data_IF_053139266969
#
_entry.id   IF_053139266969
#
_cell.length_a   1.000
_cell.length_b   1.000
_cell.length_c   1.000
_cell.angle_alpha   90.00
_cell.angle_beta   90.00
_cell.angle_gamma   90.00
#
_symmetry.space_group_name_H-M   'P 1'
#
loop_
_entity.id
_entity.type
_entity.pdbx_description
1 polymer ?
#
# COMPACT_ATOMS: atom_id res chain seq x y z
N UNK A 1 1.43 15.29 -32.93
CA UNK A 1 2.44 15.26 -31.88
C UNK A 1 2.01 14.85 -30.74
N UNK A 2 2.06 13.80 -29.97
CA UNK A 2 0.97 13.18 -28.80
C UNK A 2 1.92 14.32 -27.77
N UNK A 3 1.30 14.61 -27.11
CA UNK A 3 2.30 15.22 -25.48
C UNK A 3 1.42 14.00 -24.65
N UNK A 4 2.49 12.75 -24.49
CA UNK A 4 2.41 12.00 -23.68
C UNK A 4 2.41 12.85 -22.65
N UNK A 5 1.12 13.50 -21.64
CA UNK A 5 1.11 14.03 -20.32
C UNK A 5 2.15 12.86 -19.90
N UNK A 6 3.19 13.04 -19.27
CA UNK A 6 3.84 12.23 -17.74
C UNK A 6 3.27 13.02 -17.18
N UNK A 7 2.27 12.76 -16.49
CA UNK A 7 1.56 12.93 -15.28
C UNK A 7 3.01 12.40 -13.96
N UNK A 8 4.23 13.19 -14.09
CA UNK A 8 4.98 13.43 -13.13
C UNK A 8 4.60 13.49 -11.66
N UNK A 9 4.58 12.41 -10.94
CA UNK A 9 4.85 12.61 -9.42
C UNK A 9 3.91 13.93 -8.38
N UNK A 10 2.72 13.54 -8.36
CA UNK A 10 1.43 14.76 -7.52
C UNK A 10 2.15 14.15 -5.94
N UNK A 11 3.46 14.74 -5.53
CA UNK A 11 3.22 15.05 -3.77
C UNK A 11 2.15 16.03 -3.65
N UNK A 12 1.27 15.23 -2.28
CA UNK A 12 0.76 15.86 -1.42
C UNK A 12 1.42 16.44 -0.34
N UNK A 13 0.57 17.47 0.62
CA UNK A 13 0.84 18.04 1.72
C UNK A 13 0.83 16.57 2.63
N UNK A 14 2.28 16.61 3.47
CA UNK A 14 2.39 15.28 4.36
C UNK A 14 1.63 16.31 5.68
N UNK A 15 0.72 15.10 6.76
CA UNK A 15 -0.28 15.69 7.40
C UNK A 15 0.01 14.54 8.55
N UNK A 16 1.00 13.91 8.42
CA UNK A 16 1.56 12.96 9.56
C UNK A 16 2.76 12.65 9.83
N UNK A 17 3.28 12.35 11.03
CA UNK A 17 4.49 11.88 11.20
C UNK A 17 4.26 10.67 11.15
N UNK A 18 5.35 10.09 9.97
CA UNK A 18 6.04 8.82 10.12
C UNK A 18 7.25 8.10 9.35
N UNK A 19 7.74 7.03 9.41
CA UNK A 19 8.78 7.03 8.64
C UNK A 19 8.46 6.41 7.55
N UNK A 20 7.80 5.84 6.87
CA UNK A 20 7.12 5.82 5.50
C UNK A 20 7.71 6.47 4.60
N UNK A 21 8.91 6.51 3.62
CA UNK A 21 9.39 7.40 2.53
C UNK A 21 8.22 7.65 1.83
N UNK A 22 7.38 7.33 1.29
CA UNK A 22 6.44 7.55 -0.32
C UNK A 22 5.04 8.13 0.73
N UNK A 23 4.94 8.35 2.04
CA UNK A 23 3.63 8.94 2.70
C UNK A 23 3.16 10.48 1.99
N UNK A 24 4.15 10.72 1.08
CA UNK A 24 3.80 12.06 0.18
C UNK A 24 3.21 11.67 -1.21
N UNK A 25 2.87 10.73 -1.50
CA UNK A 25 2.41 10.32 -2.66
C UNK A 25 0.93 9.62 -2.09
N UNK A 26 0.18 9.53 -0.94
CA UNK A 26 -1.28 9.22 -0.48
C UNK A 26 -1.68 10.70 -0.20
N UNK A 27 -2.86 10.79 -0.51
CA UNK A 27 -3.68 11.60 -0.46
C UNK A 27 -4.02 12.14 0.90
N UNK A 28 -4.06 13.28 1.76
CA UNK A 28 -3.92 13.41 3.24
C UNK A 28 -4.91 12.94 3.94
N UNK A 29 -6.35 12.53 3.57
CA UNK A 29 -7.61 11.87 3.92
C UNK A 29 -6.94 10.45 4.59
N UNK A 30 -6.25 10.43 3.77
CA UNK A 30 -5.73 8.30 3.96
C UNK A 30 -4.42 8.46 4.61
N UNK A 31 -3.36 8.92 4.78
CA UNK A 31 -2.26 9.27 5.33
C UNK A 31 -1.98 8.63 6.68
N UNK A 32 -3.19 8.71 7.81
CA UNK A 32 -3.25 8.48 9.30
C UNK A 32 -2.97 7.05 9.15
N UNK A 33 -4.23 6.63 8.57
CA UNK A 33 -4.30 5.26 8.41
C UNK A 33 -3.18 4.09 7.70
N UNK A 34 -3.15 5.19 6.56
CA UNK A 34 -1.45 4.44 6.13
C UNK A 34 -0.29 4.16 6.86
N UNK A 35 -0.13 5.31 7.41
CA UNK A 35 0.73 5.23 8.68
C UNK A 35 0.64 4.22 9.66
N UNK A 36 -0.48 3.87 10.07
CA UNK A 36 -0.44 2.72 10.91
C UNK A 36 -0.37 1.08 10.46
N UNK A 37 -0.94 1.26 9.24
CA UNK A 37 -0.64 0.11 8.51
C UNK A 37 1.02 0.04 7.91
N UNK A 38 1.69 1.15 8.13
CA UNK A 38 3.23 1.01 7.56
C UNK A 38 3.78 0.02 9.30
N UNK A 39 3.59 0.45 10.36
CA UNK A 39 3.82 0.26 11.26
C UNK A 39 3.50 -1.61 11.72
N UNK A 40 2.28 -1.64 11.13
CA UNK A 40 1.84 -3.07 11.15
C UNK A 40 2.53 -4.18 10.51
N UNK A 41 3.53 -3.63 9.07
CA UNK A 41 4.00 -4.01 8.61
C UNK A 41 5.60 -4.34 8.79
N UNK A 42 5.89 -3.60 9.99
CA UNK A 42 7.49 -3.88 10.23
C UNK A 42 7.32 -4.54 11.69
N UNK A 43 6.01 -4.90 12.04
CA UNK A 43 6.10 -5.90 13.27
C UNK A 43 5.85 -7.61 12.08
N UNK A 44 5.28 -7.43 10.79
CA UNK A 44 4.84 -8.62 9.99
C UNK A 44 6.39 -9.03 8.93
N UNK A 45 7.43 -10.33 9.83
CA UNK A 45 8.28 -10.79 8.73
C UNK A 45 7.99 -11.00 7.31
N UNK A 46 6.84 -11.56 7.30
CA UNK A 46 6.57 -12.36 6.72
C UNK A 46 6.03 -11.51 5.59
N UNK A 47 5.75 -10.15 5.40
CA UNK A 47 5.74 -9.10 4.51
C UNK A 47 6.56 -8.84 3.63
N UNK A 48 6.53 -8.94 2.41
CA UNK A 48 7.59 -8.05 1.63
C UNK A 48 7.51 -7.19 1.29
N UNK A 49 6.40 -6.58 0.95
CA UNK A 49 5.63 -5.59 0.34
C UNK A 49 4.33 -5.04 0.61
N UNK A 50 4.31 -3.76 0.99
CA UNK A 50 2.65 -3.43 0.83
C UNK A 50 2.70 -2.08 -0.42
N UNK A 51 1.56 -2.08 -1.06
CA UNK A 51 1.07 -1.73 -1.88
C UNK A 51 -0.33 -0.47 -1.71
N UNK A 52 -0.36 0.71 -1.97
CA UNK A 52 -1.41 1.42 -1.83
C UNK A 52 -1.68 1.98 -3.33
N UNK A 53 -3.09 1.72 -3.32
CA UNK A 53 -3.26 2.02 -5.11
C UNK A 53 -4.65 2.98 -5.33
N UNK A 54 -5.10 2.61 -6.40
CA UNK A 54 -6.58 3.11 -6.43
C UNK A 54 -6.49 4.44 -6.41
N UNK A 55 -7.97 5.19 -5.85
CA UNK A 55 -8.65 6.48 -5.53
C UNK A 55 -7.30 6.85 -4.93
N UNK A 56 -6.64 7.09 -3.67
CA UNK A 56 -5.97 6.89 -2.74
C UNK A 56 -4.67 7.53 -2.91
N UNK A 57 -4.24 7.70 -3.93
CA UNK A 57 -2.88 7.28 -4.63
C UNK A 57 -3.36 8.73 -5.78
N UNK A 58 -4.42 9.15 -5.91
CA UNK A 58 -4.92 10.57 -6.98
C UNK A 58 -5.63 11.54 -6.49
N UNK A 59 -5.65 12.59 -7.17
CA UNK A 59 -6.12 13.81 -6.97
C UNK A 59 -7.93 13.61 -6.61
N UNK A 60 -8.64 12.46 -6.79
CA UNK A 60 -9.87 11.84 -6.85
C UNK A 60 -10.18 11.53 -5.26
N UNK A 61 -9.27 11.23 -4.39
CA UNK A 61 -9.77 10.84 -3.40
C UNK A 61 -10.20 11.68 -2.36
N UNK A 62 -11.58 11.15 -1.76
CA UNK A 62 -12.50 11.70 -0.60
C UNK A 62 -12.80 11.38 0.73
N UNK A 63 -13.81 11.65 1.16
CA UNK A 63 -13.92 11.53 2.67
C UNK A 63 -14.43 9.89 2.37
N UNK A 64 -15.85 9.54 1.36
CA UNK A 64 -16.29 8.22 1.06
C UNK A 64 -15.41 7.35 0.24
N UNK A 65 -13.94 7.43 -0.16
CA UNK A 65 -13.02 7.20 -0.35
C UNK A 65 -12.51 5.52 0.33
N UNK A 66 -12.34 4.50 -0.43
CA UNK A 66 -11.78 3.26 0.52
C UNK A 66 -10.33 3.25 -0.29
N UNK A 67 -9.56 2.10 0.65
CA UNK A 67 -8.75 2.48 0.75
C UNK A 67 -8.17 1.00 -0.19
N UNK A 68 -7.35 1.13 -1.35
CA UNK A 68 -7.04 -0.29 -2.12
C UNK A 68 -5.53 -0.13 -1.51
N UNK A 69 -5.63 -2.32 -1.19
CA UNK A 69 -4.30 -1.84 -0.98
C UNK A 69 -4.32 -3.65 -0.77
N UNK A 70 -2.52 -3.45 -1.59
CA UNK A 70 -2.18 -4.98 -1.74
C UNK A 70 -1.21 -5.29 -0.58
N UNK A 71 -1.36 -6.64 -0.20
CA UNK A 71 -0.09 -7.17 0.44
C UNK A 71 0.71 -8.20 -0.49
N UNK A 72 1.92 -8.00 -0.48
CA UNK A 72 2.52 -8.95 -0.91
C UNK A 72 3.68 -9.60 0.03
N UNK A 73 3.36 -11.18 0.05
CA UNK A 73 3.50 -11.80 1.58
C UNK A 73 4.17 -13.03 1.40
N UNK A 74 5.36 -13.55 1.76
CA UNK A 74 5.76 -14.85 1.86
C UNK A 74 5.54 -15.75 2.82
N UNK A 75 3.92 -16.08 2.70
CA UNK A 75 3.53 -17.26 3.51
C UNK A 75 2.87 -17.38 2.14
N UNK A 76 1.88 -18.91 2.82
CA UNK A 76 0.80 -19.31 1.57
C UNK A 76 -0.12 -20.10 2.94
N UNK A 77 0.14 -19.72 4.51
CA UNK A 77 -0.39 -19.83 5.24
C UNK A 77 -1.77 -19.26 5.64
N UNK A 78 -2.84 -20.01 5.65
CA UNK A 78 -4.33 -19.02 5.39
C UNK A 78 -4.66 -18.64 6.74
N UNK A 79 -3.89 -18.91 8.00
CA UNK A 79 -4.44 -18.15 9.65
C UNK A 79 -3.44 -17.31 9.27
N UNK A 80 -2.04 -16.90 8.90
CA UNK A 80 -1.31 -15.97 8.85
C UNK A 80 -1.82 -14.62 7.81
N UNK A 81 -2.61 -15.07 6.64
CA UNK A 81 -3.11 -14.30 5.82
C UNK A 81 -3.76 -13.69 6.25
N UNK A 82 -5.26 -14.46 6.97
CA UNK A 82 -6.58 -14.01 7.55
C UNK A 82 -5.91 -12.71 8.66
N UNK A 83 -4.91 -13.26 10.04
CA UNK A 83 -4.93 -12.52 10.37
C UNK A 83 -3.61 -10.89 10.44
N UNK A 84 -3.17 -10.65 9.05
CA UNK A 84 -2.91 -9.75 8.26
C UNK A 84 -3.34 -9.23 8.06
N UNK A 85 -4.93 -9.59 7.02
CA UNK A 85 -5.89 -8.99 6.60
C UNK A 85 -6.71 -7.93 7.48
N UNK A 86 -6.87 -9.07 9.08
CA UNK A 86 -7.98 -8.56 9.87
C UNK A 86 -7.58 -7.02 10.87
N UNK A 87 -5.84 -7.34 11.11
CA UNK A 87 -5.31 -6.42 11.58
C UNK A 87 -5.33 -5.20 10.85
N UNK A 88 -4.66 -5.05 9.49
CA UNK A 88 -4.76 -4.14 8.59
C UNK A 88 -6.72 -3.76 8.34
N UNK A 89 -8.05 -4.05 8.21
CA UNK A 89 -8.92 -4.05 8.08
C UNK A 89 -9.40 -3.62 8.99
N UNK A 90 -9.09 -3.84 10.69
CA UNK A 90 -9.37 -3.16 11.73
C UNK A 90 -8.85 -1.66 12.22
N UNK A 91 -7.43 -1.88 11.38
CA UNK A 91 -7.00 0.13 11.04
C UNK A 91 -7.86 0.71 10.36
N UNK A 92 -8.39 0.15 9.36
CA UNK A 92 -9.21 1.32 8.39
C UNK A 92 -10.68 0.91 8.66
N UNK A 93 -11.32 0.51 9.79
CA UNK A 93 -11.98 0.82 10.31
C UNK A 93 -13.62 -0.12 9.02
N UNK A 94 -12.81 -1.47 8.43
CA UNK A 94 -13.25 -2.04 7.35
C UNK A 94 -13.86 -1.01 6.05
N UNK A 95 -13.04 -0.07 6.19
CA UNK A 95 -13.44 0.56 4.92
C UNK A 95 -11.99 0.62 3.87
N UNK A 96 -11.43 -0.16 3.66
CA UNK A 96 -10.45 -1.09 2.51
C UNK A 96 -11.25 -2.27 1.63
N UNK A 97 -10.17 -1.88 0.62
CA UNK A 97 -10.26 -3.33 -0.53
C UNK A 97 -8.65 -4.12 0.02
N UNK A 98 -8.51 -4.67 0.64
CA UNK A 98 -7.76 -5.76 0.63
C UNK A 98 -7.83 -7.51 -0.46
N UNK A 99 -6.22 -6.98 -1.01
CA UNK A 99 -5.97 -8.15 -2.20
C UNK A 99 -4.48 -8.74 -1.75
N UNK A 100 -4.50 -10.10 -1.89
CA UNK A 100 -2.64 -10.41 -1.29
C UNK A 100 -2.51 -10.59 -3.09
N UNK A 101 -1.08 -10.08 -3.18
CA UNK A 101 -0.22 -10.23 -4.72
C UNK A 101 -0.11 -11.21 -5.34
N UNK A 102 -0.51 -12.38 -4.44
CA UNK A 102 -0.44 -14.04 -5.03
C UNK A 102 -2.15 -14.46 -5.37
N UNK A 103 -2.62 -13.84 -5.33
CA UNK A 103 -3.94 -14.26 -5.10
C UNK A 103 -4.70 -13.58 -6.50
N UNK A 104 -3.93 -12.11 -6.77
CA UNK A 104 -4.69 -11.22 -8.11
C UNK A 104 -3.97 -11.52 -9.43
N UNK A 105 -4.70 -11.47 -10.38
CA UNK A 105 -4.51 -11.64 -11.53
C UNK A 105 -3.78 -10.51 -12.27
N UNK A 106 -2.77 -11.05 -13.35
CA UNK A 106 -1.80 -10.05 -14.11
C UNK A 106 -2.24 -8.68 -14.69
N UNK A 107 -3.88 -8.23 -14.84
CA UNK A 107 -4.11 -7.24 -15.34
C UNK A 107 -3.59 -6.38 -14.00
N UNK A 108 -4.36 -7.00 -12.77
CA UNK A 108 -4.35 -5.87 -11.98
C UNK A 108 -2.89 -5.52 -10.81
N UNK A 109 -2.19 -6.68 -11.28
CA UNK A 109 -0.42 -6.42 -10.48
C UNK A 109 -0.03 -5.58 -11.45
N UNK A 110 -0.15 -5.67 -13.11
CA UNK A 110 0.55 -4.87 -13.78
C UNK A 110 -0.18 -3.29 -13.05
N UNK A 111 -1.60 -2.90 -12.84
CA UNK A 111 -1.85 -1.36 -12.23
C UNK A 111 -1.36 -1.52 -11.29
N UNK A 112 -0.99 -2.12 -9.97
CA UNK A 112 -0.27 -1.96 -8.96
C UNK A 112 1.14 -1.67 -9.07
N UNK A 113 1.82 -1.95 -10.12
CA UNK A 113 2.87 -2.02 -10.55
C UNK A 113 3.48 -1.00 -11.04
N UNK A 114 2.49 -0.24 -12.00
CA UNK A 114 2.49 0.89 -12.46
C UNK A 114 2.43 2.24 -11.60
N UNK A 115 0.58 2.22 -11.06
CA UNK A 115 0.43 3.55 -10.27
C UNK A 115 0.38 3.07 -8.78
N UNK A 116 0.38 1.96 -8.28
CA UNK A 116 0.77 2.04 -7.07
C UNK A 116 1.86 2.94 -6.50
N UNK A 117 1.69 2.68 -4.47
CA UNK A 117 2.70 3.45 -3.73
C UNK A 117 3.10 2.36 -2.99
N UNK A 118 4.50 1.93 -3.11
CA UNK A 118 5.08 0.82 -2.08
C UNK A 118 5.11 2.02 -1.00
N UNK A 119 4.44 1.60 0.40
CA UNK A 119 4.75 2.35 1.81
C UNK A 119 5.78 1.29 2.59
N UNK A 120 5.32 -0.23 2.36
CA UNK A 120 6.61 -0.82 3.43
C UNK A 120 7.73 -1.70 1.94
N UNK A 121 8.42 -1.92 2.46
CA UNK A 121 9.53 -3.33 1.34
C UNK A 121 10.28 -3.35 2.59
N UNK A 122 9.94 -5.24 2.83
CA UNK A 122 11.61 -5.64 3.30
C UNK A 122 12.79 -5.12 2.86
N UNK A 123 13.74 -4.57 3.56
CA UNK A 123 14.89 -4.84 2.57
C UNK A 123 15.68 -6.13 3.25
N UNK A 124 15.76 -6.60 1.64
CA UNK A 124 16.13 -8.12 1.98
C UNK A 124 17.54 -8.02 2.20
N UNK A 125 17.68 -8.46 3.25
CA UNK A 125 19.50 -8.19 3.92
C UNK A 125 20.17 -9.61 3.21
N UNK A 126 20.73 -9.04 1.89
CA UNK A 126 21.64 -10.29 1.27
C UNK A 126 22.28 -10.24 1.96
N UNK A 127 22.65 -11.94 2.76
CA UNK A 127 23.52 -12.45 3.57
C UNK A 127 24.97 -12.72 2.50
N UNK A 128 25.66 -12.01 2.02
CA UNK A 128 26.98 -12.15 1.59
C UNK A 128 27.75 -12.73 2.49
N UNK A 129 28.10 -13.85 2.48
CA UNK A 129 29.00 -14.81 3.04
C UNK A 129 28.70 -16.30 3.30
#
# INVERSE_FOLDING_TARGET
MQVKDTLKIKDFPVVVRTDCKNIRRIYPLKQRTVAKIYEVALNHKVIRKIYIFGSSVTGRCNIDSDLDICIDADTSDGMKIYHMQKEVGEICDWNCDIVMYSNIGERLKKTIQEEGVVIYEQSTCQSTG
#
